data_IF_498009571325
#
_entry.id   IF_498009571325
#
_cell.length_a   1.000
_cell.length_b   1.000
_cell.length_c   1.000
_cell.angle_alpha   90.00
_cell.angle_beta   90.00
_cell.angle_gamma   90.00
#
_symmetry.space_group_name_H-M   'P 1'
#
loop_
_entity.id
_entity.type
_entity.pdbx_description
1 polymer ?
#
# COMPACT_ATOMS: atom_id res chain seq x y z
N UNK A 1 -21.56 -9.43 -28.76
CA UNK A 1 -20.38 -9.02 -27.60
C UNK A 1 -19.50 -8.16 -28.57
N UNK A 2 -19.46 -7.17 -28.35
CA UNK A 2 -18.63 -5.71 -28.46
C UNK A 2 -17.26 -6.14 -27.86
N UNK A 3 -16.26 -5.94 -28.88
CA UNK A 3 -14.46 -7.10 -28.70
C UNK A 3 -14.07 -6.03 -27.58
N UNK A 4 -14.51 -4.88 -28.01
CA UNK A 4 -13.66 -3.68 -26.63
C UNK A 4 -14.42 -3.96 -25.79
N UNK A 5 -15.71 -3.94 -25.05
CA UNK A 5 -16.46 -4.10 -23.96
C UNK A 5 -15.72 -5.30 -23.31
N UNK A 6 -15.63 -6.62 -24.10
CA UNK A 6 -15.31 -8.15 -23.55
C UNK A 6 -13.38 -7.64 -22.94
N UNK A 7 -12.80 -7.09 -23.40
CA UNK A 7 -11.37 -6.80 -23.42
C UNK A 7 -11.29 -5.71 -21.89
N UNK A 8 -12.37 -4.86 -21.94
CA UNK A 8 -12.21 -4.17 -20.90
C UNK A 8 -12.99 -4.67 -19.63
N UNK A 9 -13.97 -5.99 -19.71
CA UNK A 9 -14.51 -6.83 -18.24
C UNK A 9 -13.20 -7.51 -18.09
N UNK A 10 -12.87 -8.26 -19.35
CA UNK A 10 -11.21 -8.50 -18.83
C UNK A 10 -9.93 -8.17 -17.96
N UNK A 11 -9.72 -6.77 -18.12
CA UNK A 11 -8.82 -5.63 -17.80
C UNK A 11 -9.71 -5.67 -16.49
N UNK A 12 -10.56 -5.17 -16.07
CA UNK A 12 -11.52 -5.53 -14.57
C UNK A 12 -10.81 -6.10 -14.13
N UNK A 13 -11.46 -7.51 -14.66
CA UNK A 13 -11.16 -8.87 -13.27
C UNK A 13 -9.50 -8.85 -13.29
N UNK A 14 -9.03 -8.84 -14.11
CA UNK A 14 -7.43 -8.93 -14.13
C UNK A 14 -7.07 -7.57 -12.37
N UNK A 15 -7.25 -6.69 -13.10
CA UNK A 15 -7.31 -5.23 -12.04
C UNK A 15 -7.87 -5.73 -10.57
N UNK A 16 -9.60 -6.12 -10.16
CA UNK A 16 -9.65 -6.66 -9.35
C UNK A 16 -8.96 -7.50 -8.58
N UNK A 17 -8.36 -8.52 -9.50
CA UNK A 17 -7.61 -9.64 -8.58
C UNK A 17 -6.34 -8.83 -7.94
N UNK A 18 -5.34 -8.32 -9.04
CA UNK A 18 -4.50 -7.54 -8.24
C UNK A 18 -4.77 -6.51 -7.07
N UNK A 19 -5.62 -6.00 -7.07
CA UNK A 19 -5.85 -5.19 -5.58
C UNK A 19 -5.88 -5.97 -4.74
N UNK A 20 -6.85 -7.05 -4.76
CA UNK A 20 -6.84 -8.21 -3.52
C UNK A 20 -6.01 -8.49 -3.51
N UNK A 21 -4.87 -8.92 -4.38
CA UNK A 21 -3.35 -9.23 -3.37
C UNK A 21 -2.94 -8.16 -2.95
N UNK A 22 -2.88 -7.18 -3.54
CA UNK A 22 -1.91 -6.08 -2.99
C UNK A 22 -2.40 -5.34 -1.48
N UNK A 23 -3.68 -5.70 -1.73
CA UNK A 23 -4.59 -5.37 -0.36
C UNK A 23 -3.65 -6.55 0.77
N UNK A 24 -3.51 -7.70 0.68
CA UNK A 24 -3.14 -9.00 1.39
C UNK A 24 -1.75 -8.45 2.05
N UNK A 25 -0.95 -8.03 0.75
CA UNK A 25 0.25 -7.76 1.11
C UNK A 25 0.48 -6.43 1.77
N UNK A 26 -0.11 -5.46 1.53
CA UNK A 26 -0.41 -4.13 1.99
C UNK A 26 -0.72 -4.34 4.06
N UNK A 27 -1.51 -5.55 4.09
CA UNK A 27 -1.75 -5.93 5.32
C UNK A 27 -0.55 -6.37 6.67
N UNK A 28 0.40 -7.16 5.93
CA UNK A 28 1.33 -7.79 6.50
C UNK A 28 2.58 -7.05 6.15
N UNK A 29 2.65 -5.90 6.07
CA UNK A 29 4.10 -4.81 5.67
C UNK A 29 3.63 -3.78 7.07
N UNK A 30 4.75 -3.12 7.45
CA UNK A 30 4.69 -2.62 8.88
C UNK A 30 4.39 -0.91 7.95
N UNK A 31 3.24 -0.52 9.05
CA UNK A 31 2.94 0.89 8.28
C UNK A 31 3.61 2.13 9.34
N UNK A 32 3.65 3.43 8.38
CA UNK A 32 4.41 4.18 9.33
C UNK A 32 6.05 4.81 8.67
N UNK A 33 6.17 5.19 9.97
CA UNK A 33 7.80 5.80 9.69
C UNK A 33 8.52 5.45 10.65
N UNK A 34 9.87 5.61 10.59
CA UNK A 34 11.12 5.60 11.69
C UNK A 34 10.95 7.25 11.72
N UNK A 35 11.51 7.02 13.26
CA UNK A 35 11.33 8.39 14.19
C UNK A 35 13.14 8.15 14.94
N UNK A 36 13.19 9.18 14.99
CA UNK A 36 15.22 8.88 15.69
C UNK A 36 15.00 9.59 16.55
N UNK A 37 15.03 9.19 18.06
CA UNK A 37 15.55 10.24 19.22
C UNK A 37 17.01 9.92 19.87
N UNK A 38 17.51 11.04 20.09
CA UNK A 38 18.87 11.23 20.12
C UNK A 38 18.99 11.48 21.54
N UNK A 39 19.08 10.80 22.65
CA UNK A 39 19.81 10.68 24.02
C UNK A 39 21.13 10.56 24.53
N UNK A 40 21.83 12.24 24.95
CA UNK A 40 23.08 12.36 25.12
C UNK A 40 23.66 11.53 23.80
N UNK A 41 25.08 10.91 23.45
CA UNK A 41 25.59 9.71 22.49
C UNK A 41 24.74 8.90 22.01
N UNK A 42 23.37 8.21 22.78
CA UNK A 42 23.07 7.53 22.03
C UNK A 42 21.37 7.84 21.07
N UNK A 43 21.43 7.22 20.14
CA UNK A 43 20.82 7.21 18.76
C UNK A 43 19.17 6.12 19.11
N UNK A 44 18.31 6.10 19.53
CA UNK A 44 17.08 5.14 19.52
C UNK A 44 16.08 5.55 17.88
N UNK A 45 15.58 4.20 17.62
CA UNK A 45 14.54 4.19 17.00
C UNK A 45 13.51 3.61 17.01
N UNK A 46 12.39 4.22 16.65
CA UNK A 46 11.39 3.99 16.47
C UNK A 46 10.35 4.00 15.42
N UNK A 47 9.41 2.64 15.26
CA UNK A 47 8.15 2.80 14.38
C UNK A 47 6.83 3.11 14.64
N UNK A 48 6.73 4.35 14.32
CA UNK A 48 5.62 5.65 14.75
C UNK A 48 4.29 4.82 13.66
N UNK A 49 3.04 4.82 13.72
CA UNK A 49 2.32 4.72 13.47
C UNK A 49 0.83 4.89 14.42
N UNK A 50 -0.20 5.20 13.05
CA UNK A 50 -1.70 5.64 14.28
C UNK A 50 -2.06 4.26 13.95
N UNK A 51 -2.76 3.91 15.03
CA UNK A 51 -3.82 2.38 15.07
C UNK A 51 -4.98 3.43 15.39
N UNK A 52 -6.07 3.42 14.91
CA UNK A 52 -7.24 3.87 14.96
C UNK A 52 -7.17 5.66 15.62
N UNK A 53 -7.51 5.84 16.63
CA UNK A 53 -7.59 7.48 17.53
C UNK A 53 -5.87 7.41 18.16
N UNK A 54 -5.39 6.26 17.99
CA UNK A 54 -3.84 6.50 18.84
C UNK A 54 -2.34 6.31 18.05
N UNK A 55 -1.24 7.40 18.69
CA UNK A 55 -0.14 6.89 17.87
C UNK A 55 0.23 6.43 18.59
N UNK A 56 0.90 5.50 17.80
CA UNK A 56 1.98 4.09 18.28
C UNK A 56 3.73 4.23 18.08
N UNK A 57 4.60 4.53 19.27
CA UNK A 57 5.76 4.72 18.98
C UNK A 57 6.46 3.71 19.74
N UNK A 58 6.51 1.90 18.37
CA UNK A 58 7.52 0.83 19.04
C UNK A 58 8.73 1.01 18.73
N UNK A 59 9.61 1.02 19.50
CA UNK A 59 11.02 0.42 19.43
C UNK A 59 11.67 -0.49 18.47
N UNK A 60 12.56 0.23 17.79
CA UNK A 60 13.24 -0.69 16.97
C UNK A 60 14.36 -1.02 16.86
N UNK A 61 14.74 -2.16 16.94
CA UNK A 61 16.52 -2.51 17.51
C UNK A 61 17.65 -1.74 16.02
N UNK A 62 18.71 -1.65 16.47
CA UNK A 62 19.29 -0.82 15.23
C UNK A 62 20.10 -1.88 14.23
N UNK A 63 19.57 -3.12 14.55
CA UNK A 63 20.63 -4.61 13.54
C UNK A 63 19.08 -4.21 12.40
N UNK A 64 17.89 -3.97 13.25
CA UNK A 64 16.18 -4.13 12.07
C UNK A 64 16.08 -2.71 11.57
N UNK A 65 16.53 -1.65 11.69
CA UNK A 65 16.72 -0.78 10.90
C UNK A 65 16.27 -0.51 9.71
N UNK A 66 17.34 -1.19 8.96
CA UNK A 66 17.33 -0.95 7.79
C UNK A 66 16.63 -1.92 6.87
N UNK A 67 16.15 -3.01 7.24
CA UNK A 67 15.01 -4.32 6.98
C UNK A 67 13.29 -3.24 7.36
N UNK A 68 13.05 -2.80 8.37
CA UNK A 68 12.26 -2.29 8.60
C UNK A 68 11.89 -0.86 7.45
N UNK A 69 12.83 0.02 7.36
CA UNK A 69 12.90 0.85 6.73
C UNK A 69 12.56 0.19 4.89
N UNK A 70 13.30 -0.73 4.16
CA UNK A 70 12.86 -1.65 2.86
C UNK A 70 11.61 -2.25 3.12
N UNK A 71 11.29 -2.43 4.04
CA UNK A 71 9.20 -3.17 4.23
C UNK A 71 8.26 -1.81 4.19
N UNK A 72 8.92 -0.35 4.77
CA UNK A 72 7.72 0.69 4.47
C UNK A 72 8.08 1.09 2.92
N UNK A 73 9.12 1.10 2.85
CA UNK A 73 9.93 1.75 1.12
C UNK A 73 8.68 0.82 -0.02
N UNK A 74 8.65 -0.84 0.98
CA UNK A 74 8.34 -1.39 0.04
C UNK A 74 6.43 -0.98 -0.23
N UNK A 75 5.85 -0.73 1.14
CA UNK A 75 4.97 -0.53 1.24
C UNK A 75 4.43 0.44 0.43
N UNK A 76 5.30 1.81 0.75
CA UNK A 76 4.73 3.06 -0.19
C UNK A 76 4.46 3.24 -1.69
N UNK A 77 5.47 2.19 -2.08
CA UNK A 77 5.37 1.44 -3.67
C UNK A 77 4.24 1.05 -3.83
N UNK A 78 3.54 -0.31 -3.01
CA UNK A 78 2.60 -0.66 -3.71
C UNK A 78 1.51 0.04 -3.02
N UNK A 79 1.10 0.92 -1.70
CA UNK A 79 0.42 1.99 -2.15
C UNK A 79 0.27 2.75 -3.40
N UNK A 80 1.42 3.43 -3.94
CA UNK A 80 1.50 3.43 -5.07
C UNK A 80 0.23 3.46 -6.41
N UNK A 81 0.78 2.17 -6.36
CA UNK A 81 0.38 0.99 -7.43
C UNK A 81 -1.33 0.83 -7.17
N UNK A 82 -2.06 0.57 -5.77
CA UNK A 82 -3.05 0.35 -5.66
C UNK A 82 -3.96 1.29 -5.99
N UNK A 83 -3.21 2.94 -5.36
CA UNK A 83 -4.49 3.99 -5.82
C UNK A 83 -4.24 3.97 -7.99
N UNK A 84 -2.85 3.81 -8.52
CA UNK A 84 -3.02 3.99 -9.89
C UNK A 84 -4.35 2.86 -10.38
N UNK A 85 -3.96 1.47 -9.83
CA UNK A 85 -5.28 0.38 -10.25
C UNK A 85 -6.51 0.87 -9.86
N UNK A 86 -6.90 1.43 -8.84
CA UNK A 86 -8.57 1.83 -8.50
C UNK A 86 -8.78 3.15 -9.02
N UNK A 87 -7.59 3.87 -10.12
CA UNK A 87 -8.20 5.07 -11.04
C UNK A 87 -8.88 4.13 -12.34
N UNK A 88 -7.88 3.38 -12.93
CA UNK A 88 -8.07 2.46 -13.64
C UNK A 88 -9.39 1.54 -13.79
N UNK A 89 -9.35 1.16 -12.48
CA UNK A 89 -11.10 0.39 -12.27
C UNK A 89 -11.64 1.42 -12.85
N UNK A 90 -11.70 2.36 -12.12
CA UNK A 90 -13.09 3.91 -11.90
C UNK A 90 -13.42 3.77 -13.78
N UNK A 91 -12.35 4.13 -14.03
CA UNK A 91 -12.55 4.68 -16.05
C UNK A 91 -13.03 3.17 -16.72
N UNK A 92 -13.03 1.57 -16.14
CA UNK A 92 -13.49 0.58 -16.37
C UNK A 92 -15.04 0.40 -16.12
N UNK A 93 -14.96 1.04 -15.23
CA UNK A 93 -16.59 0.83 -14.62
C UNK A 93 -17.74 1.56 -15.13
N UNK A 94 -16.75 3.00 -15.57
CA UNK A 94 -17.58 3.88 -16.42
C UNK A 94 -18.19 3.42 -17.70
N UNK A 95 -16.82 2.91 -18.36
CA UNK A 95 -17.04 2.28 -19.83
C UNK A 95 -17.84 1.44 -19.69
N UNK A 96 -17.99 -0.13 -18.97
CA UNK A 96 -19.25 -0.74 -19.27
C UNK A 96 -20.49 -0.48 -18.67
N UNK A 97 -20.65 0.57 -17.95
CA UNK A 97 -21.94 1.29 -17.44
C UNK A 97 -22.64 2.20 -18.08
N UNK A 98 -22.18 2.96 -19.40
CA UNK A 98 -22.13 3.33 -20.50
C UNK A 98 -22.46 2.73 -21.73
N UNK A 99 -21.96 1.13 -21.48
CA UNK A 99 -22.54 0.21 -22.73
C UNK A 99 -23.68 -0.35 -22.38
N UNK A 100 -24.35 -0.42 -21.43
CA UNK A 100 -25.65 -1.13 -20.97
C UNK A 100 -26.68 0.17 -21.01
#
# INVERSE_FOLDING_TARGET
MNLILHTVKQEKQRVEYMLAKYQSELSALPKGVISEKKVGEKTYYYLKYRDGKKVISQYVSKKEIENVRALIEKRRHIEVMVKSLQAEKVIADKVLEGAI
#
